data_IF_949972326238
#
_entry.id   IF_949972326238
#
_cell.length_a   1.000
_cell.length_b   1.000
_cell.length_c   1.000
_cell.angle_alpha   90.00
_cell.angle_beta   90.00
_cell.angle_gamma   90.00
#
_symmetry.space_group_name_H-M   'P 1'
#
loop_
_entity.id
_entity.type
_entity.pdbx_description
1 polymer ?
#
# COMPACT_ATOMS: atom_id res chain seq x y z
N UNK A 1 -8.27 -16.21 2.55
CA UNK A 1 -8.44 -15.21 2.39
C UNK A 1 -9.21 -14.61 0.91
N UNK A 2 -9.96 -13.41 1.50
CA UNK A 2 -9.92 -12.35 0.10
C UNK A 2 -9.36 -11.11 -0.35
N UNK A 3 -8.34 -11.53 -1.47
CA UNK A 3 -7.28 -10.33 -2.16
C UNK A 3 -8.35 -9.07 -2.70
N UNK A 4 -8.06 -7.57 -2.38
CA UNK A 4 -8.43 -6.65 -3.13
C UNK A 4 -7.49 -5.70 -3.77
N UNK A 5 -7.53 -5.06 -4.83
CA UNK A 5 -6.49 -4.00 -5.23
C UNK A 5 -7.16 -3.18 -6.03
N UNK A 6 -7.11 -2.07 -5.29
CA UNK A 6 -7.28 -0.43 -6.27
C UNK A 6 -6.46 1.00 -6.05
N UNK A 7 -7.06 2.13 -6.82
CA UNK A 7 -6.01 3.06 -6.75
C UNK A 7 -6.77 4.30 -6.49
N UNK A 8 -6.03 4.12 -5.11
CA UNK A 8 -6.72 5.92 -4.80
C UNK A 8 -5.83 7.21 -5.06
N UNK A 9 -6.62 8.12 -5.09
CA UNK A 9 -6.21 9.48 -5.89
C UNK A 9 -5.15 10.01 -4.43
N UNK A 10 -3.69 9.98 -4.45
CA UNK A 10 -2.59 10.84 -3.78
C UNK A 10 -3.03 12.13 -2.99
N UNK A 11 -3.09 12.47 -1.83
CA UNK A 11 -2.76 13.46 -1.11
C UNK A 11 -2.21 15.14 -1.99
N UNK A 12 -1.66 14.50 -2.86
CA UNK A 12 -0.56 15.59 -4.03
C UNK A 12 -1.87 15.91 -5.26
N UNK A 13 -3.13 15.34 -4.89
CA UNK A 13 -4.21 15.43 -6.05
C UNK A 13 -3.88 15.13 -7.83
N UNK A 14 -2.88 14.56 -7.74
CA UNK A 14 -2.31 14.03 -9.37
C UNK A 14 -2.25 13.07 -9.82
N UNK A 15 -1.55 12.32 -8.38
CA UNK A 15 -0.96 10.55 -8.52
C UNK A 15 -1.80 9.36 -7.93
N UNK A 16 -1.54 8.70 -8.28
CA UNK A 16 -3.09 6.96 -8.22
C UNK A 16 -1.83 6.39 -7.10
N UNK A 17 -2.53 6.31 -5.93
CA UNK A 17 -1.86 5.02 -4.80
C UNK A 17 -2.29 3.51 -5.10
N UNK A 18 -1.31 2.69 -5.45
CA UNK A 18 -1.70 1.07 -6.04
C UNK A 18 -2.03 0.56 -4.49
N UNK A 19 -2.99 0.40 -3.86
CA UNK A 19 -3.27 -0.06 -2.65
C UNK A 19 -3.96 -1.81 -2.20
N UNK A 20 -3.41 -2.44 -1.92
CA UNK A 20 -3.95 -4.04 -1.35
C UNK A 20 -4.89 -3.99 -0.35
N UNK A 21 -5.69 -4.71 -0.38
CA UNK A 21 -6.68 -5.35 0.77
C UNK A 21 -6.77 -7.23 1.02
N UNK A 22 -5.99 -7.62 1.83
CA UNK A 22 -6.37 -9.08 2.59
C UNK A 22 -6.83 -8.94 3.60
N UNK A 23 -8.25 -9.83 3.35
CA UNK A 23 -9.48 -9.77 4.43
C UNK A 23 -9.64 -11.30 5.03
N UNK A 24 -9.73 -11.69 5.37
CA UNK A 24 -9.79 -12.94 6.38
C UNK A 24 -11.49 -13.23 5.90
N UNK A 25 -11.74 -14.97 6.04
CA UNK A 25 -12.89 -15.47 5.19
C UNK A 25 -13.88 -14.54 6.25
N UNK A 26 -14.13 -14.86 8.07
CA UNK A 26 -14.54 -13.91 8.75
C UNK A 26 -14.53 -12.71 9.33
N UNK A 27 -15.28 -12.21 10.22
CA UNK A 27 -15.27 -10.84 10.43
C UNK A 27 -14.19 -10.65 11.23
N UNK A 28 -13.60 -9.71 10.74
CA UNK A 28 -12.18 -9.45 11.15
C UNK A 28 -12.19 -8.61 12.59
N UNK A 29 -11.63 -9.09 13.62
CA UNK A 29 -10.97 -8.71 14.56
C UNK A 29 -10.99 -7.31 15.09
N UNK A 30 -9.62 -6.65 13.84
CA UNK A 30 -9.47 -5.38 14.22
C UNK A 30 -8.56 -5.40 12.57
N UNK A 31 -8.36 -4.24 11.86
CA UNK A 31 -7.21 -3.73 10.96
C UNK A 31 -6.12 -3.31 11.04
N UNK A 32 -5.00 -3.87 10.56
CA UNK A 32 -3.84 -3.53 10.48
C UNK A 32 -3.39 -3.02 8.77
N UNK A 33 -2.84 -1.77 9.06
CA UNK A 33 -2.38 -1.31 8.11
C UNK A 33 -0.74 -1.40 8.33
N UNK A 34 -0.40 -1.87 7.01
CA UNK A 34 1.17 -2.14 6.67
C UNK A 34 1.69 -0.36 5.91
N UNK A 35 2.56 0.07 6.71
CA UNK A 35 2.88 1.42 5.97
C UNK A 35 4.98 0.48 5.34
N UNK A 36 5.18 1.05 4.70
CA UNK A 36 6.06 0.14 3.88
C UNK A 36 7.62 1.06 3.89
N UNK A 37 9.16 0.33 4.50
CA UNK A 37 10.27 1.25 4.26
C UNK A 37 10.40 1.79 2.60
N UNK A 38 11.23 2.51 2.70
CA UNK A 38 12.45 3.14 1.52
C UNK A 38 12.55 2.44 0.45
N UNK A 39 12.39 2.46 -0.53
CA UNK A 39 13.10 0.89 -1.64
C UNK A 39 11.90 -0.16 -1.73
N UNK A 40 11.12 0.28 -0.90
CA UNK A 40 10.66 -1.02 -0.38
C UNK A 40 8.68 -1.41 -1.66
N UNK A 41 7.97 -1.95 -1.19
CA UNK A 41 6.80 -2.19 -2.12
C UNK A 41 5.82 -2.87 -1.38
N UNK A 42 4.80 -2.65 -1.11
CA UNK A 42 3.13 -3.09 -0.44
C UNK A 42 3.42 -4.97 -0.78
N UNK A 43 3.87 -5.30 -2.18
CA UNK A 43 3.69 -6.71 -2.22
C UNK A 43 4.59 -7.63 -1.57
N UNK A 44 5.27 -7.26 -0.95
CA UNK A 44 6.87 -7.76 -0.15
C UNK A 44 6.38 -8.02 1.12
N UNK A 45 5.06 -7.55 1.49
CA UNK A 45 4.52 -8.04 2.76
C UNK A 45 3.27 -9.18 2.88
N UNK A 46 3.02 -9.82 1.68
CA UNK A 46 2.01 -10.23 0.98
C UNK A 46 1.94 -11.70 2.31
N UNK A 47 3.26 -12.25 2.56
CA UNK A 47 3.44 -13.69 3.27
C UNK A 47 2.67 -13.22 5.03
N UNK A 48 3.38 -11.95 5.40
CA UNK A 48 2.84 -11.15 6.75
C UNK A 48 1.45 -11.01 6.82
N UNK A 49 0.54 -10.53 5.41
CA UNK A 49 -0.31 -10.19 5.13
C UNK A 49 -1.28 -11.83 5.28
N UNK A 50 -1.00 -12.71 5.05
CA UNK A 50 -1.58 -14.10 5.08
C UNK A 50 -1.55 -14.59 6.53
N UNK A 51 -0.27 -14.28 6.91
CA UNK A 51 -0.70 -14.96 8.34
C UNK A 51 -1.00 -14.36 9.48
N UNK A 52 -1.48 -12.98 9.27
CA UNK A 52 -2.47 -11.87 9.99
C UNK A 52 -4.00 -12.45 9.57
N UNK A 53 -3.99 -12.47 7.97
CA UNK A 53 -5.40 -12.62 8.05
C UNK A 53 -5.77 -14.27 8.55
N UNK A 54 -4.79 -14.80 8.46
CA UNK A 54 -5.48 -16.50 9.26
C UNK A 54 -5.37 -16.27 10.56
N UNK A 55 -5.41 -14.93 11.43
CA UNK A 55 -5.14 -15.07 12.53
C UNK A 55 -6.70 -14.45 13.14
N UNK A 56 -7.20 -13.63 11.97
CA UNK A 56 -8.77 -13.01 11.77
C UNK A 56 -8.63 -11.70 12.01
N UNK A 57 -7.06 -11.12 11.35
CA UNK A 57 -6.79 -9.61 10.83
C UNK A 57 -7.46 -9.41 9.66
N UNK A 58 -7.79 -8.04 9.27
CA UNK A 58 -8.21 -7.58 8.00
C UNK A 58 -6.74 -6.62 7.67
N UNK A 59 -6.06 -7.02 6.77
CA UNK A 59 -4.69 -6.24 6.17
C UNK A 59 -4.74 -4.87 4.90
N UNK A 60 -4.39 -3.73 5.57
CA UNK A 60 -4.35 -2.96 4.10
C UNK A 60 -3.44 -2.45 4.22
N UNK A 61 -2.75 -2.18 2.86
CA UNK A 61 -1.58 -1.12 2.72
C UNK A 61 -1.61 -0.83 1.27
N UNK A 62 -0.61 0.08 0.97
CA UNK A 62 -0.40 0.73 -0.51
C UNK A 62 1.24 1.05 -0.62
N UNK A 63 1.50 1.12 -1.91
CA UNK A 63 2.44 1.75 -2.34
C UNK A 63 2.60 3.11 -2.25
N UNK A 64 3.55 3.60 -1.48
CA UNK A 64 3.71 5.28 -1.62
C UNK A 64 4.30 5.82 -3.07
N UNK A 65 4.09 7.24 -2.64
CA UNK A 65 4.33 7.71 -3.80
C UNK A 65 5.93 7.52 -4.50
N UNK A 66 5.84 7.65 -5.50
CA UNK A 66 7.67 7.13 -6.19
C UNK A 66 8.22 5.48 -5.96
N UNK A 67 7.05 4.48 -5.58
CA UNK A 67 7.28 3.00 -4.92
C UNK A 67 6.18 2.22 -6.23
N UNK A 68 6.95 0.90 -5.99
CA UNK A 68 5.76 0.13 -6.53
C UNK A 68 5.39 0.41 -7.43
N UNK A 69 3.69 -0.13 -7.97
CA UNK A 69 2.94 0.09 -8.53
C UNK A 69 2.11 1.41 -8.75
N UNK A 70 2.34 2.44 -7.43
CA UNK A 70 2.21 3.35 -7.75
C UNK A 70 2.77 4.53 -8.41
N UNK A 71 3.91 3.96 -9.17
CA UNK A 71 4.83 4.30 -9.99
C UNK A 71 4.10 4.12 -11.27
N UNK A 72 4.07 5.71 -12.15
CA UNK A 72 3.63 5.21 -13.65
C UNK A 72 4.55 5.35 -14.92
N UNK A 73 5.93 5.67 -14.72
CA UNK A 73 7.00 5.67 -15.39
C UNK A 73 7.90 5.34 -14.53
N UNK A 74 9.46 4.84 -14.94
CA UNK A 74 10.58 4.70 -14.08
C UNK A 74 11.19 5.43 -13.57
N UNK A 75 11.16 6.74 -14.56
CA UNK A 75 12.06 7.54 -14.10
C UNK A 75 11.53 8.36 -13.28
N UNK A 76 10.27 8.30 -12.22
CA UNK A 76 9.41 8.44 -11.00
C UNK A 76 9.67 7.77 -10.01
N UNK A 77 10.45 6.76 -10.04
CA UNK A 77 10.41 5.50 -8.71
C UNK A 77 11.50 6.78 -7.95
N UNK A 78 11.38 6.52 -6.93
CA UNK A 78 12.14 8.02 -5.64
C UNK A 78 11.55 9.05 -5.18
N UNK A 79 10.41 9.38 -6.46
CA UNK A 79 9.95 11.01 -6.37
C UNK A 79 8.56 10.78 -6.18
N UNK A 80 8.62 12.06 -5.04
CA UNK A 80 7.48 12.15 -3.78
C UNK A 80 6.73 13.42 -3.89
N UNK A 81 7.43 14.26 -4.95
CA UNK A 81 7.24 16.15 -4.83
C UNK A 81 8.23 16.43 -5.32
N UNK A 82 7.82 17.27 -5.99
CA UNK A 82 8.89 18.87 -6.66
C UNK A 82 9.68 19.71 -5.19
N UNK A 83 9.23 19.35 -3.82
CA UNK A 83 9.06 20.67 -3.21
C UNK A 83 8.66 19.86 -1.68
N UNK A 84 8.79 19.28 -0.96
CA UNK A 84 8.28 19.02 0.38
C UNK A 84 7.47 17.48 0.19
N UNK A 85 7.68 16.82 -0.49
CA UNK A 85 7.08 15.60 -0.70
C UNK A 85 7.01 14.77 0.55
N UNK A 86 7.42 14.64 1.15
CA UNK A 86 7.29 14.15 2.84
C UNK A 86 5.96 14.31 3.57
N UNK A 87 5.24 16.10 2.49
CA UNK A 87 4.13 16.20 3.24
C UNK A 87 2.63 15.36 2.60
N UNK A 88 3.45 14.61 1.86
CA UNK A 88 2.44 13.53 0.23
C UNK A 88 2.34 12.37 0.72
N UNK A 89 3.13 11.56 1.70
CA UNK A 89 3.74 10.36 2.19
C UNK A 89 2.43 9.76 3.03
#
# INVERSE_FOLDING_TARGET
>A
MRMNQEKLTSSNGKDQLFVKTWLPEEQPKAVVQIVHGMIEHIERYHEFAECLTAQGYAVVGHDHLGHGQSVKETQAYGHFGEKEGANYL
#
